data_IF_423938979918
#
_entry.id   IF_423938979918
#
_cell.length_a   1.000
_cell.length_b   1.000
_cell.length_c   1.000
_cell.angle_alpha   90.00
_cell.angle_beta   90.00
_cell.angle_gamma   90.00
#
_symmetry.space_group_name_H-M   'P 1'
#
loop_
_entity.id
_entity.type
_entity.pdbx_description
1 polymer ?
#
# COMPACT_ATOMS: atom_id res chain seq x y z
N UNK A 1 54.83 -17.31 6.81
CA UNK A 1 55.52 -18.58 6.58
C UNK A 1 55.89 -18.98 5.03
N UNK A 2 57.40 -18.95 4.32
CA UNK A 2 57.51 -18.89 3.06
C UNK A 2 57.69 -20.71 2.72
N UNK A 3 57.39 -20.96 1.55
CA UNK A 3 58.61 -21.82 0.40
C UNK A 3 58.23 -22.30 -0.56
N UNK A 4 58.61 -21.31 -1.63
CA UNK A 4 58.73 -21.30 -3.14
C UNK A 4 59.85 -23.05 -3.22
N UNK A 5 59.51 -24.27 -3.84
CA UNK A 5 60.32 -24.72 -4.75
C UNK A 5 60.13 -24.87 -5.96
N UNK A 6 61.55 -24.24 -6.79
CA UNK A 6 61.93 -24.56 -8.44
C UNK A 6 62.37 -25.64 -8.38
N UNK A 7 62.62 -26.66 -8.99
CA UNK A 7 63.41 -27.93 -9.43
C UNK A 7 62.56 -28.17 -10.54
N UNK A 8 63.67 -29.03 -11.81
CA UNK A 8 65.05 -28.67 -11.96
C UNK A 8 65.23 -29.52 -13.73
N UNK A 9 66.05 -28.60 -14.55
CA UNK A 9 66.36 -29.44 -15.62
C UNK A 9 67.65 -29.69 -15.93
N UNK A 10 67.98 -31.35 -15.12
CA UNK A 10 69.58 -32.07 -15.64
C UNK A 10 69.51 -33.19 -16.30
N UNK A 11 70.10 -33.40 -17.49
CA UNK A 11 71.16 -34.02 -17.80
C UNK A 11 71.15 -35.43 -17.91
N UNK A 12 71.54 -36.30 -19.13
CA UNK A 12 72.81 -35.74 -20.03
C UNK A 12 72.20 -36.93 -20.88
N UNK A 13 73.37 -36.41 -21.80
CA UNK A 13 73.80 -37.38 -23.53
C UNK A 13 74.29 -38.90 -23.15
N UNK A 14 74.47 -39.47 -24.41
CA UNK A 14 75.23 -40.17 -24.83
C UNK A 14 75.53 -40.30 -26.42
N UNK A 15 76.53 -39.71 -26.85
CA UNK A 15 77.84 -39.57 -27.78
C UNK A 15 77.71 -41.14 -28.33
N UNK A 16 77.56 -41.62 -29.63
CA UNK A 16 78.97 -42.28 -30.03
C UNK A 16 78.66 -41.62 -31.50
N UNK A 17 79.64 -41.00 -32.31
CA UNK A 17 80.74 -40.70 -33.46
C UNK A 17 81.50 -41.91 -33.49
N UNK A 18 81.58 -42.31 -34.37
CA UNK A 18 82.75 -43.05 -35.13
C UNK A 18 82.50 -43.82 -36.11
N UNK A 19 82.45 -44.00 -37.50
CA UNK A 19 83.33 -44.21 -38.63
C UNK A 19 82.19 -45.24 -39.85
N UNK A 20 82.77 -45.01 -41.06
CA UNK A 20 82.08 -45.42 -41.83
C UNK A 20 82.73 -46.90 -42.87
N UNK A 21 81.35 -47.88 -42.62
CA UNK A 21 81.86 -49.02 -43.68
C UNK A 21 81.88 -49.14 -45.30
N UNK A 22 82.81 -48.72 -45.75
CA UNK A 22 82.55 -49.06 -47.02
C UNK A 22 81.75 -49.91 -47.56
N UNK A 23 81.25 -49.72 -48.95
CA UNK A 23 80.10 -50.81 -49.44
C UNK A 23 80.69 -51.64 -50.23
N UNK A 24 79.67 -52.98 -50.09
CA UNK A 24 80.38 -54.31 -50.44
C UNK A 24 78.66 -54.12 -51.74
N UNK A 25 78.91 -53.96 -53.02
CA UNK A 25 77.73 -54.72 -54.00
C UNK A 25 77.69 -56.08 -54.22
N UNK A 26 76.70 -56.02 -54.11
CA UNK A 26 75.96 -57.01 -54.79
C UNK A 26 74.48 -57.30 -54.82
N UNK A 27 73.70 -56.90 -56.23
CA UNK A 27 72.72 -57.25 -56.48
C UNK A 27 71.37 -56.32 -55.86
N UNK A 28 71.52 -55.35 -57.26
CA UNK A 28 69.86 -55.26 -57.84
C UNK A 28 68.80 -56.33 -57.53
N UNK A 29 67.74 -56.78 -56.70
CA UNK A 29 66.46 -57.21 -57.47
C UNK A 29 65.88 -55.42 -57.35
N UNK A 30 65.28 -55.15 -58.36
CA UNK A 30 64.24 -54.70 -58.71
C UNK A 30 62.96 -54.98 -58.26
N UNK A 31 62.65 -53.90 -58.01
CA UNK A 31 60.88 -53.56 -57.66
C UNK A 31 60.39 -54.61 -56.23
N UNK A 32 60.06 -53.96 -54.96
CA UNK A 32 59.17 -54.39 -54.55
C UNK A 32 58.57 -53.11 -54.26
N UNK A 33 57.65 -52.29 -54.92
CA UNK A 33 56.50 -51.37 -54.41
C UNK A 33 56.31 -51.37 -52.63
N UNK A 34 57.11 -51.22 -51.88
CA UNK A 34 56.02 -50.55 -50.69
C UNK A 34 54.63 -50.78 -51.30
N UNK A 35 53.59 -51.97 -51.71
CA UNK A 35 52.47 -52.08 -51.58
C UNK A 35 51.64 -50.75 -50.07
N UNK A 36 51.44 -49.54 -50.72
CA UNK A 36 50.60 -48.96 -49.54
C UNK A 36 49.34 -49.63 -48.98
N UNK A 37 49.51 -50.27 -48.31
CA UNK A 37 48.30 -51.55 -47.82
C UNK A 37 46.75 -50.11 -47.84
N UNK A 38 46.57 -49.91 -48.60
CA UNK A 38 44.98 -48.72 -48.84
C UNK A 38 43.90 -49.09 -48.39
N UNK A 39 43.90 -50.54 -47.45
CA UNK A 39 42.92 -51.09 -46.31
C UNK A 39 43.17 -49.89 -45.00
N UNK A 40 44.75 -50.58 -44.80
CA UNK A 40 44.61 -49.17 -43.30
C UNK A 40 44.93 -47.99 -43.53
N UNK A 41 45.32 -47.35 -44.91
CA UNK A 41 44.83 -46.03 -44.58
C UNK A 41 43.24 -45.99 -44.72
N UNK A 42 42.29 -46.48 -45.63
CA UNK A 42 41.28 -45.95 -45.41
C UNK A 42 40.64 -46.57 -44.12
N UNK A 43 41.08 -47.48 -43.43
CA UNK A 43 40.92 -47.47 -41.56
C UNK A 43 41.19 -46.57 -41.08
N UNK A 44 42.33 -45.59 -41.29
CA UNK A 44 42.99 -44.43 -40.72
C UNK A 44 41.95 -43.29 -41.22
N UNK A 45 42.13 -43.04 -42.17
CA UNK A 45 40.97 -41.78 -42.86
C UNK A 45 39.73 -41.95 -42.19
N UNK A 46 39.12 -42.95 -41.71
CA UNK A 46 37.59 -43.51 -41.37
C UNK A 46 37.92 -43.09 -39.90
N UNK A 47 38.67 -43.42 -39.32
CA UNK A 47 38.71 -43.27 -37.82
C UNK A 47 39.15 -41.80 -37.49
N UNK A 48 40.22 -41.08 -38.65
CA UNK A 48 40.21 -39.57 -38.48
C UNK A 48 38.83 -38.77 -38.56
N UNK A 49 38.05 -39.02 -39.49
CA UNK A 49 36.66 -38.69 -40.05
C UNK A 49 35.62 -39.18 -38.85
N UNK A 50 35.98 -40.23 -38.12
CA UNK A 50 34.88 -40.14 -36.81
C UNK A 50 35.04 -39.36 -35.68
N UNK A 51 36.63 -39.06 -35.56
CA UNK A 51 36.93 -38.17 -34.51
C UNK A 51 36.59 -36.18 -34.72
N UNK A 52 36.79 -36.61 -36.34
CA UNK A 52 36.91 -34.72 -36.71
C UNK A 52 35.09 -34.66 -36.16
N UNK A 53 33.85 -35.48 -36.38
CA UNK A 53 32.72 -35.14 -36.36
C UNK A 53 32.34 -35.46 -34.90
N UNK A 54 33.35 -35.41 -33.66
CA UNK A 54 33.06 -35.76 -32.78
C UNK A 54 33.65 -34.62 -31.75
N UNK A 55 34.80 -33.56 -32.96
CA UNK A 55 35.34 -32.43 -32.72
C UNK A 55 33.87 -31.35 -32.72
N UNK A 56 33.26 -31.41 -34.01
CA UNK A 56 31.96 -30.60 -34.38
C UNK A 56 31.04 -30.60 -33.13
N UNK A 57 30.65 -31.83 -32.69
CA UNK A 57 30.13 -32.02 -31.51
C UNK A 57 30.88 -31.01 -30.36
N UNK A 58 31.90 -31.05 -29.89
CA UNK A 58 32.31 -30.42 -28.97
C UNK A 58 32.00 -28.84 -29.24
N UNK A 59 32.53 -28.27 -30.57
CA UNK A 59 32.30 -26.72 -30.49
C UNK A 59 29.95 -26.41 -30.69
N UNK A 60 29.50 -26.95 -30.85
CA UNK A 60 28.51 -27.12 -30.45
C UNK A 60 27.94 -27.46 -28.98
N UNK A 61 28.45 -27.94 -28.34
CA UNK A 61 28.65 -27.96 -26.49
C UNK A 61 29.29 -26.29 -26.18
N UNK A 62 30.39 -25.73 -26.82
CA UNK A 62 30.43 -24.64 -26.65
C UNK A 62 29.95 -23.10 -26.35
N UNK A 63 29.41 -23.72 -27.59
CA UNK A 63 28.40 -22.41 -28.27
C UNK A 63 27.19 -22.63 -27.56
N UNK A 64 26.63 -23.75 -26.96
CA UNK A 64 25.59 -24.04 -25.56
C UNK A 64 25.88 -23.54 -24.26
N UNK A 65 26.98 -23.81 -24.15
CA UNK A 65 27.71 -23.27 -22.49
C UNK A 65 28.12 -21.58 -22.76
N UNK A 66 28.56 -21.50 -23.82
CA UNK A 66 28.24 -19.25 -23.84
C UNK A 66 26.99 -18.30 -23.42
N UNK A 67 25.75 -19.39 -24.60
CA UNK A 67 24.48 -19.05 -24.30
C UNK A 67 24.08 -19.12 -23.23
N UNK A 68 24.33 -20.44 -22.17
CA UNK A 68 24.03 -20.49 -20.84
C UNK A 68 24.56 -19.64 -19.55
N UNK A 69 26.08 -19.22 -19.93
CA UNK A 69 26.42 -18.26 -19.31
C UNK A 69 25.61 -17.10 -19.72
N UNK A 70 25.57 -16.39 -20.89
CA UNK A 70 24.81 -15.18 -21.15
C UNK A 70 23.10 -15.52 -20.46
N UNK A 71 22.50 -16.48 -20.42
CA UNK A 71 21.34 -16.67 -19.96
C UNK A 71 21.16 -16.28 -18.00
N UNK A 72 22.38 -16.66 -17.49
CA UNK A 72 22.93 -16.80 -16.17
C UNK A 72 23.41 -15.58 -16.26
N UNK A 73 23.67 -14.71 -16.87
CA UNK A 73 24.08 -13.28 -16.34
C UNK A 73 23.19 -12.17 -16.42
N UNK A 74 21.91 -12.97 -17.56
CA UNK A 74 20.69 -11.99 -17.74
C UNK A 74 19.95 -12.11 -16.10
N UNK A 75 19.82 -13.44 -15.75
CA UNK A 75 18.93 -13.96 -14.55
C UNK A 75 19.84 -13.04 -13.43
N UNK A 76 20.55 -13.21 -13.11
CA UNK A 76 21.51 -12.49 -12.15
C UNK A 76 21.09 -11.06 -12.10
N UNK A 77 20.89 -10.22 -13.44
CA UNK A 77 20.35 -9.10 -13.25
C UNK A 77 18.97 -8.79 -13.32
N UNK A 78 18.35 -9.35 -13.52
CA UNK A 78 16.94 -9.77 -13.06
C UNK A 78 16.62 -9.73 -11.92
N UNK A 79 17.40 -10.76 -10.78
CA UNK A 79 17.14 -10.96 -9.65
C UNK A 79 17.93 -9.48 -8.28
N UNK A 80 19.09 -9.37 -9.25
CA UNK A 80 19.30 -7.72 -8.40
C UNK A 80 18.29 -6.83 -8.66
N UNK A 81 17.65 -6.41 -9.89
CA UNK A 81 16.72 -6.09 -9.97
C UNK A 81 15.39 -6.24 -8.89
N UNK A 82 14.93 -7.32 -9.02
CA UNK A 82 13.87 -7.71 -8.28
C UNK A 82 13.94 -7.04 -6.41
N UNK A 83 15.25 -7.68 -6.05
CA UNK A 83 15.76 -7.44 -5.12
C UNK A 83 15.48 -5.80 -4.49
N UNK A 84 16.24 -4.71 -5.46
CA UNK A 84 16.06 -3.47 -4.67
C UNK A 84 14.68 -3.06 -4.99
N UNK A 85 13.89 -3.05 -5.72
CA UNK A 85 12.41 -2.97 -5.97
C UNK A 85 11.71 -3.58 -4.54
N UNK A 86 12.21 -4.96 -4.40
CA UNK A 86 11.91 -5.38 -3.28
C UNK A 86 12.09 -4.67 -1.85
N UNK A 87 13.01 -4.08 -1.78
CA UNK A 87 13.49 -3.24 -0.63
C UNK A 87 12.99 -2.15 -1.00
N UNK A 88 12.60 -1.25 -1.49
CA UNK A 88 11.66 -0.25 -2.05
C UNK A 88 10.20 -0.26 -1.90
N UNK A 89 9.55 -1.20 -1.97
CA UNK A 89 8.89 -1.58 -1.66
C UNK A 89 8.44 -1.65 -0.12
N UNK A 90 9.10 -2.64 0.55
CA UNK A 90 9.17 -2.80 2.23
C UNK A 90 9.64 -1.50 2.58
N UNK A 91 10.06 -0.45 2.21
CA UNK A 91 10.31 0.72 2.52
C UNK A 91 8.77 2.01 2.74
N UNK A 92 8.20 1.81 1.76
CA UNK A 92 7.26 2.68 1.32
C UNK A 92 6.22 1.84 2.49
N UNK A 93 6.24 0.36 2.45
CA UNK A 93 4.89 -0.16 3.16
C UNK A 93 5.10 0.57 4.69
N UNK A 94 6.23 0.04 5.36
CA UNK A 94 6.62 0.80 6.19
C UNK A 94 6.00 2.23 6.36
N UNK A 95 6.69 3.31 5.76
CA UNK A 95 5.66 4.58 5.81
C UNK A 95 4.63 4.68 5.73
N UNK A 96 3.73 4.27 4.87
CA UNK A 96 2.60 3.58 4.89
C UNK A 96 1.94 3.41 6.53
N UNK A 97 2.57 2.45 7.18
CA UNK A 97 2.19 1.71 8.45
C UNK A 97 2.30 2.73 9.12
N UNK A 98 3.41 3.72 9.32
CA UNK A 98 3.31 5.02 10.52
C UNK A 98 2.30 5.90 9.95
N UNK A 99 2.21 6.01 8.66
CA UNK A 99 0.53 7.29 8.50
C UNK A 99 -0.31 6.27 9.13
N UNK A 100 -0.72 5.19 8.78
CA UNK A 100 -2.08 4.55 9.02
C UNK A 100 -2.09 4.59 10.85
N UNK A 101 -0.80 4.12 11.47
CA UNK A 101 -1.34 4.38 12.78
C UNK A 101 -1.21 5.88 13.56
N UNK A 102 -0.54 6.74 12.97
CA UNK A 102 -1.18 8.66 12.92
C UNK A 102 -2.42 8.67 12.37
N UNK A 103 -2.99 8.14 11.66
CA UNK A 103 -4.97 8.42 11.15
C UNK A 103 -5.23 7.89 12.58
N UNK A 104 -4.53 6.69 12.98
CA UNK A 104 -5.72 5.84 14.14
C UNK A 104 -6.00 6.67 15.26
N UNK A 105 -4.35 7.05 15.86
CA UNK A 105 -4.28 8.46 16.58
C UNK A 105 -5.30 9.01 16.63
N UNK A 106 -5.70 9.82 15.45
CA UNK A 106 -6.01 11.19 15.27
C UNK A 106 -7.43 10.85 15.69
N UNK A 107 -8.14 9.97 14.82
CA UNK A 107 -9.66 9.49 14.86
C UNK A 107 -10.25 8.83 16.64
N UNK A 108 -9.29 8.45 17.03
CA UNK A 108 -9.80 8.46 18.58
C UNK A 108 -9.52 9.34 19.16
N UNK A 109 -8.33 10.52 19.08
CA UNK A 109 -8.60 11.95 19.56
C UNK A 109 -10.02 12.45 19.28
N UNK A 110 -10.52 12.65 18.12
CA UNK A 110 -11.65 13.13 17.41
C UNK A 110 -12.91 12.60 18.50
N UNK A 111 -12.80 11.18 18.28
CA UNK A 111 -13.81 10.74 18.69
C UNK A 111 -14.17 10.84 20.33
N UNK A 112 -13.22 10.81 21.08
CA UNK A 112 -12.91 11.20 22.48
C UNK A 112 -13.63 12.71 22.74
N UNK A 113 -13.18 13.73 21.60
CA UNK A 113 -13.52 14.87 21.68
C UNK A 113 -15.14 15.32 21.75
N UNK A 114 -15.37 14.13 20.33
CA UNK A 114 -16.92 14.19 19.87
C UNK A 114 -17.92 14.06 21.13
N UNK A 115 -17.26 13.09 21.94
CA UNK A 115 -18.56 12.35 23.46
C UNK A 115 -18.11 13.42 24.33
N UNK A 116 -17.02 14.71 24.65
CA UNK A 116 -16.73 15.67 25.14
C UNK A 116 -17.55 16.17 25.00
N UNK A 117 -17.63 16.63 23.48
CA UNK A 117 -18.58 17.96 23.44
C UNK A 117 -20.44 17.51 23.20
N UNK A 118 -20.41 16.12 23.51
CA UNK A 118 -21.28 15.88 23.32
C UNK A 118 -22.14 16.02 24.65
N UNK A 119 -21.16 15.37 25.81
CA UNK A 119 -21.85 15.90 26.75
C UNK A 119 -22.40 17.00 27.46
N UNK A 120 -21.39 18.24 26.74
CA UNK A 120 -20.96 19.35 27.39
C UNK A 120 -22.53 20.06 26.66
N UNK A 121 -23.23 19.72 25.65
CA UNK A 121 -24.19 19.97 25.00
C UNK A 121 -25.68 19.61 25.88
N UNK A 122 -25.48 18.69 26.30
CA UNK A 122 -26.77 17.63 26.89
C UNK A 122 -26.75 18.62 28.70
N UNK A 123 -25.30 19.16 29.18
CA UNK A 123 -25.57 19.63 30.62
C UNK A 123 -25.93 21.27 29.88
N UNK A 124 -25.28 21.81 29.00
CA UNK A 124 -26.21 22.85 28.91
C UNK A 124 -27.21 23.17 28.60
N UNK A 125 -27.61 22.20 27.94
CA UNK A 125 -29.35 22.12 27.52
C UNK A 125 -30.15 21.65 28.50
N UNK A 126 -29.39 20.80 29.78
CA UNK A 126 -29.97 20.27 31.16
C UNK A 126 -30.65 21.64 31.89
N UNK A 127 -29.12 22.51 32.04
CA UNK A 127 -29.24 23.56 32.65
C UNK A 127 -30.05 25.03 32.20
N UNK A 128 -29.95 25.00 30.41
CA UNK A 128 -30.92 25.81 30.34
C UNK A 128 -32.74 25.64 29.93
N UNK A 129 -32.99 24.28 29.85
CA UNK A 129 -34.01 23.53 30.28
C UNK A 129 -34.68 23.49 31.83
N UNK A 130 -34.16 23.67 32.71
CA UNK A 130 -33.93 23.42 34.11
C UNK A 130 -35.36 24.16 34.77
N UNK A 131 -36.13 25.42 34.10
CA UNK A 131 -36.33 26.02 34.11
C UNK A 131 -37.80 26.32 33.56
N UNK A 132 -37.62 25.15 32.62
CA UNK A 132 -39.35 25.65 31.60
C UNK A 132 -40.00 24.29 31.82
N UNK A 133 -41.15 24.35 31.87
CA UNK A 133 -41.90 23.36 32.45
C UNK A 133 -42.81 22.94 31.00
N UNK A 134 -43.23 21.85 30.78
CA UNK A 134 -43.79 21.28 29.40
C UNK A 134 -45.53 20.75 29.83
N UNK A 135 -46.29 21.53 29.49
CA UNK A 135 -47.53 21.06 29.83
C UNK A 135 -48.67 20.43 28.80
N UNK A 136 -49.00 19.09 28.64
CA UNK A 136 -49.66 18.71 27.83
C UNK A 136 -51.08 18.73 28.01
N UNK A 137 -51.91 18.44 27.14
CA UNK A 137 -52.95 18.24 26.94
C UNK A 137 -54.21 19.53 27.37
N UNK A 138 -53.52 20.70 26.98
CA UNK A 138 -54.27 22.15 27.31
C UNK A 138 -54.91 22.06 25.89
N UNK A 139 -56.36 23.13 25.78
CA UNK A 139 -57.35 23.17 24.81
C UNK A 139 -56.28 24.01 24.25
N UNK A 140 -56.26 24.15 22.35
CA UNK A 140 -55.92 25.20 21.56
C UNK A 140 -57.26 26.05 20.97
N UNK A 141 -56.97 27.32 21.12
CA UNK A 141 -57.41 28.14 20.35
C UNK A 141 -57.11 28.53 19.30
N UNK A 142 -57.78 28.74 18.29
CA UNK A 142 -57.21 29.56 16.45
C UNK A 142 -56.29 30.73 17.04
N UNK A 143 -55.37 30.91 16.81
CA UNK A 143 -54.73 32.11 16.65
C UNK A 143 -54.35 32.54 18.23
N UNK A 144 -53.93 31.67 19.30
CA UNK A 144 -53.20 32.10 20.63
C UNK A 144 -52.24 32.78 20.52
N UNK A 145 -52.04 34.23 21.05
CA UNK A 145 -51.08 34.80 21.25
C UNK A 145 -50.53 34.47 22.50
N UNK A 146 -48.92 34.81 22.48
CA UNK A 146 -48.17 34.29 23.67
C UNK A 146 -48.68 34.83 25.10
N UNK A 147 -49.35 35.84 25.43
CA UNK A 147 -50.29 35.97 26.60
C UNK A 147 -51.25 35.38 26.77
N UNK A 148 -52.11 35.27 26.11
CA UNK A 148 -52.77 34.02 26.18
C UNK A 148 -52.68 32.97 26.77
N UNK A 149 -51.66 32.65 26.37
CA UNK A 149 -51.16 30.86 26.58
C UNK A 149 -50.22 31.29 27.94
N UNK A 150 -50.09 32.26 28.20
CA UNK A 150 -49.34 32.69 29.76
C UNK A 150 -50.78 32.78 30.72
N UNK A 151 -51.51 32.99 30.40
CA UNK A 151 -53.20 33.54 31.03
C UNK A 151 -53.80 32.16 31.34
N UNK A 152 -53.91 30.74 30.30
CA UNK A 152 -53.68 29.87 30.92
C UNK A 152 -53.22 28.79 31.70
N UNK A 153 -51.98 29.41 31.71
CA UNK A 153 -51.11 28.63 32.33
C UNK A 153 -51.67 28.85 33.99
N UNK A 154 -51.91 30.13 34.40
CA UNK A 154 -52.11 30.88 35.55
C UNK A 154 -53.25 30.48 35.77
N UNK A 155 -54.30 30.42 35.65
CA UNK A 155 -55.83 29.68 35.88
C UNK A 155 -55.39 28.34 36.03
N UNK A 156 -54.69 27.72 35.74
CA UNK A 156 -54.59 26.04 35.90
C UNK A 156 -54.04 25.99 36.63
N UNK A 157 -52.82 26.97 37.07
CA UNK A 157 -51.89 26.65 38.55
C UNK A 157 -52.74 27.39 39.48
N UNK A 158 -53.79 28.42 39.71
CA UNK A 158 -54.92 28.87 40.68
C UNK A 158 -55.53 27.56 40.48
N UNK A 159 -56.33 26.90 39.43
CA UNK A 159 -57.47 26.17 39.59
C UNK A 159 -57.44 24.74 40.27
N UNK A 160 -55.93 24.45 39.94
CA UNK A 160 -55.50 22.72 39.81
C UNK A 160 -54.84 22.52 41.27
N UNK A 161 -54.38 23.74 41.63
CA UNK A 161 -52.50 23.57 41.65
C UNK A 161 -53.20 24.45 43.13
N UNK A 162 -54.18 25.11 43.56
CA UNK A 162 -54.16 26.01 45.03
C UNK A 162 -53.27 27.08 45.25
N UNK A 163 -52.52 27.33 44.02
CA UNK A 163 -51.68 28.14 44.54
C UNK A 163 -52.12 29.81 44.26
N UNK A 164 -52.87 30.45 45.40
CA UNK A 164 -53.12 31.20 44.91
C UNK A 164 -52.29 32.67 44.81
N UNK A 165 -52.83 33.77 44.65
CA UNK A 165 -51.63 34.44 43.51
C UNK A 165 -50.55 34.42 42.82
N UNK A 166 -50.55 32.96 42.03
CA UNK A 166 -49.89 33.07 41.08
C UNK A 166 -48.71 33.86 40.34
N UNK A 167 -49.23 34.60 39.82
CA UNK A 167 -48.64 35.80 39.28
C UNK A 167 -47.47 36.13 40.09
N UNK A 168 -48.16 36.64 41.31
CA UNK A 168 -47.02 36.99 42.07
C UNK A 168 -45.93 36.44 43.00
N UNK A 169 -46.39 34.98 42.95
CA UNK A 169 -45.30 33.76 43.50
C UNK A 169 -44.48 33.48 42.02
N UNK A 170 -45.19 32.82 41.61
CA UNK A 170 -44.14 32.15 40.36
C UNK A 170 -44.19 33.04 39.21
N UNK A 171 -44.04 33.78 38.72
CA UNK A 171 -43.30 35.29 37.19
C UNK A 171 -43.08 34.11 36.25
N UNK A 172 -43.50 33.83 35.31
CA UNK A 172 -43.89 33.15 33.79
C UNK A 172 -42.72 34.12 33.42
N UNK A 173 -41.54 34.26 32.96
CA UNK A 173 -41.09 34.72 31.73
C UNK A 173 -41.43 34.70 30.48
N UNK A 174 -41.91 33.44 29.87
CA UNK A 174 -41.86 33.14 28.60
C UNK A 174 -43.42 31.82 28.17
N UNK A 175 -44.22 32.08 27.96
CA UNK A 175 -45.44 30.82 27.51
C UNK A 175 -45.21 30.71 25.97
N UNK A 176 -44.89 29.61 25.58
CA UNK A 176 -45.42 29.63 24.02
C UNK A 176 -46.26 28.19 23.85
N UNK A 177 -46.64 27.85 23.00
CA UNK A 177 -46.87 26.59 22.11
C UNK A 177 -45.81 26.11 21.55
N UNK A 178 -45.48 24.94 21.53
CA UNK A 178 -44.41 23.76 21.06
C UNK A 178 -44.91 23.18 19.66
N UNK A 179 -44.09 23.42 18.44
CA UNK A 179 -44.23 22.98 17.65
C UNK A 179 -44.20 23.91 16.28
N UNK A 180 -44.26 23.67 14.92
CA UNK A 180 -44.58 24.25 13.65
C UNK A 180 -45.50 25.32 14.18
N UNK A 181 -45.53 26.28 13.74
CA UNK A 181 -46.48 27.51 13.40
C UNK A 181 -47.22 27.17 12.20
N UNK A 182 -48.31 26.58 12.20
CA UNK A 182 -48.77 25.98 10.78
C UNK A 182 -49.48 27.14 10.20
N UNK A 183 -49.52 28.65 10.24
CA UNK A 183 -49.67 29.96 9.91
C UNK A 183 -48.78 30.50 9.59
N UNK A 184 -46.77 30.37 9.49
CA UNK A 184 -45.84 30.95 9.16
C UNK A 184 -46.01 30.58 7.74
N UNK A 185 -45.74 31.31 6.33
CA UNK A 185 -45.29 30.52 4.99
C UNK A 185 -43.89 31.08 5.51
N UNK A 186 -42.64 29.55 5.35
CA UNK A 186 -41.36 29.50 5.78
C UNK A 186 -40.87 30.37 3.81
N UNK A 187 -40.85 31.08 4.05
CA UNK A 187 -39.71 31.42 2.44
C UNK A 187 -38.47 31.04 2.55
N UNK A 188 -38.17 29.67 2.32
CA UNK A 188 -36.86 29.33 1.86
C UNK A 188 -36.11 30.40 1.11
N UNK A 189 -35.58 31.11 1.60
CA UNK A 189 -33.75 31.91 0.71
C UNK A 189 -32.81 30.36 0.56
N UNK A 190 -32.36 29.89 0.44
CA UNK A 190 -31.43 28.98 0.38
C UNK A 190 -30.20 29.34 0.16
N UNK A 191 -30.25 30.58 -0.20
CA UNK A 191 -28.91 31.20 -0.59
C UNK A 191 -28.73 32.54 0.83
N UNK A 192 -28.00 32.07 1.96
CA UNK A 192 -27.17 32.45 2.88
C UNK A 192 -27.17 31.95 4.47
N UNK A 193 -25.78 31.31 4.54
CA UNK A 193 -25.71 30.89 5.92
C UNK A 193 -25.49 31.75 7.16
N UNK A 194 -27.29 32.20 7.58
CA UNK A 194 -27.13 33.11 8.68
C UNK A 194 -28.19 32.29 9.61
N UNK A 195 -27.70 31.92 11.04
CA UNK A 195 -28.13 31.36 11.95
C UNK A 195 -29.39 31.93 12.37
N UNK A 196 -30.46 31.42 12.56
CA UNK A 196 -31.72 31.27 12.93
C UNK A 196 -31.99 32.36 14.13
N UNK A 197 -32.77 33.76 13.85
CA UNK A 197 -33.30 34.99 14.82
C UNK A 197 -34.31 34.27 14.48
N UNK A 198 -35.39 33.71 15.13
CA UNK A 198 -36.62 33.98 15.26
C UNK A 198 -37.19 35.43 15.92
N UNK A 199 -37.06 36.35 14.58
CA UNK A 199 -37.58 37.83 14.98
C UNK A 199 -39.43 37.19 14.43
N UNK A 200 -40.18 37.01 15.68
CA UNK A 200 -41.42 37.38 15.80
C UNK A 200 -41.38 39.07 15.68
N UNK A 201 -40.97 39.49 15.31
CA UNK A 201 -41.61 40.87 15.36
C UNK A 201 -43.04 41.25 14.74
N UNK A 202 -43.53 41.84 15.65
CA UNK A 202 -45.09 42.29 15.68
C UNK A 202 -45.17 42.99 14.30
N UNK A 203 -45.93 42.39 13.35
CA UNK A 203 -46.51 43.83 12.30
C UNK A 203 -47.59 44.45 12.28
N UNK A 204 -47.45 44.97 13.65
CA UNK A 204 -48.65 46.29 13.48
C UNK A 204 -48.57 46.81 12.12
N UNK A 205 -49.95 46.80 11.54
CA UNK A 205 -50.18 48.03 10.61
C UNK A 205 -51.00 48.75 11.31
N UNK A 206 -50.83 50.29 10.94
CA UNK A 206 -51.56 51.51 10.86
C UNK A 206 -52.45 51.40 9.13
#
# INVERSE_FOLDING_TARGET
>A
MATSFKRSAKTLNNSVHSTPKKPAQKQAKMQESREVNLEEIWTVISSVNEKLSKLDKLDTIETRLNNIDDEINTLKHSLSYQHDTAAEIQESQKEQDKKITKLEEKITEIELEKVRMNSEIVDIKARSMRNNLMLFSLPEETNETPEKSMEKVYEIVENKHGIHDARRTMPIERAHRMGRNRFCPVHLDVDQGRLWQNSCASRTKS
#
